data_IF_896512963684
#
_entry.id   IF_896512963684
#
_cell.length_a   1.000
_cell.length_b   1.000
_cell.length_c   1.000
_cell.angle_alpha   90.00
_cell.angle_beta   90.00
_cell.angle_gamma   90.00
#
_symmetry.space_group_name_H-M   'P 1'
#
loop_
_entity.id
_entity.type
_entity.pdbx_description
1 polymer ?
#
# COMPACT_ATOMS: atom_id res chain seq x y z
N UNK A 1 12.21 2.04 -8.28
CA UNK A 1 11.38 0.57 -7.55
C UNK A 1 12.94 0.50 -6.95
N UNK A 2 12.66 0.34 -5.80
CA UNK A 2 13.56 0.00 -4.40
C UNK A 2 14.40 -1.21 -5.02
N UNK A 3 13.55 -2.15 -4.97
CA UNK A 3 14.24 -3.29 -5.58
C UNK A 3 15.60 -3.51 -6.45
N UNK A 4 14.56 -2.93 -7.25
CA UNK A 4 15.46 -2.83 -9.00
C UNK A 4 16.64 -2.05 -9.13
N UNK A 5 16.55 -0.88 -8.15
CA UNK A 5 17.56 -0.01 -7.57
C UNK A 5 18.71 -0.56 -7.16
N UNK A 6 18.69 -1.85 -5.84
CA UNK A 6 19.91 -2.80 -5.21
C UNK A 6 19.56 -1.75 -4.03
N UNK A 7 18.87 -0.90 -3.51
CA UNK A 7 18.90 -0.11 -2.34
C UNK A 7 19.11 -1.46 -0.89
N UNK A 8 20.22 -1.06 -0.35
CA UNK A 8 20.79 -2.12 0.32
C UNK A 8 19.77 -2.19 1.95
N UNK A 9 19.43 -2.63 2.45
CA UNK A 9 18.75 -1.72 3.97
C UNK A 9 16.98 -1.69 4.47
N UNK A 10 16.36 -1.49 3.23
CA UNK A 10 15.07 -1.57 3.49
C UNK A 10 14.16 -2.23 2.94
N UNK A 11 13.96 -2.83 4.02
CA UNK A 11 13.11 -4.52 4.14
C UNK A 11 11.01 -4.42 4.13
N UNK A 12 11.43 -3.31 5.02
CA UNK A 12 10.04 -3.00 5.31
C UNK A 12 9.28 -2.52 3.63
N UNK A 13 8.12 -2.86 3.86
CA UNK A 13 7.29 -2.03 2.26
C UNK A 13 7.11 -0.64 2.84
N UNK A 14 7.04 -0.41 3.72
CA UNK A 14 6.27 1.27 4.34
C UNK A 14 7.66 2.19 3.77
N UNK A 15 8.89 1.62 4.36
CA UNK A 15 9.47 2.09 3.58
C UNK A 15 10.05 2.59 2.68
N UNK A 16 10.09 1.07 1.46
CA UNK A 16 10.09 1.02 0.48
C UNK A 16 9.46 2.67 -0.55
N UNK A 17 8.12 2.78 0.47
CA UNK A 17 7.46 3.41 -0.25
C UNK A 17 8.01 5.24 0.05
N UNK A 18 8.34 5.80 0.95
CA UNK A 18 9.44 6.35 1.59
C UNK A 18 10.58 7.09 0.48
N UNK A 19 11.24 5.66 0.79
CA UNK A 19 12.18 5.69 -0.39
C UNK A 19 11.74 6.06 -1.76
N UNK A 20 10.84 5.67 -2.39
CA UNK A 20 10.37 5.68 -3.80
C UNK A 20 10.55 7.19 -3.67
N UNK A 21 9.53 7.82 -2.86
CA UNK A 21 9.14 9.53 -2.84
C UNK A 21 10.58 10.73 -2.23
N UNK A 22 11.67 9.91 -2.02
CA UNK A 22 12.69 10.34 -2.19
C UNK A 22 13.34 10.19 -3.48
N UNK A 23 13.00 9.01 -4.22
CA UNK A 23 14.17 9.50 -5.92
C UNK A 23 13.19 9.90 -6.68
N UNK A 24 11.72 9.63 -6.96
CA UNK A 24 11.00 9.78 -7.82
C UNK A 24 9.89 11.04 -7.13
N UNK A 25 10.45 12.49 -7.31
CA UNK A 25 9.75 13.27 -6.42
C UNK A 25 8.25 13.68 -7.38
N UNK A 26 8.05 13.70 -8.35
CA UNK A 26 7.13 13.55 -9.29
C UNK A 26 5.75 12.73 -9.01
N UNK A 27 6.25 11.48 -8.13
CA UNK A 27 5.29 11.07 -8.05
C UNK A 27 5.03 10.72 -5.63
N UNK A 28 5.37 11.72 -5.14
CA UNK A 28 6.13 11.90 -3.90
C UNK A 28 4.86 11.28 -3.51
N UNK A 29 3.70 12.14 -3.58
CA UNK A 29 2.15 12.33 -3.04
C UNK A 29 1.79 10.87 -2.86
N UNK A 30 1.36 10.52 -4.27
CA UNK A 30 1.53 9.33 -4.59
C UNK A 30 2.07 7.87 -3.83
N UNK A 31 3.53 8.32 -3.76
CA UNK A 31 3.96 6.72 -2.97
C UNK A 31 3.87 7.03 -1.11
N UNK A 32 3.29 8.53 -0.96
CA UNK A 32 3.09 8.71 0.86
C UNK A 32 1.92 8.22 0.91
N UNK A 33 1.26 8.38 -0.18
CA UNK A 33 -0.46 7.77 0.11
C UNK A 33 -0.57 6.32 0.36
N UNK A 34 0.24 5.57 -0.32
CA UNK A 34 1.03 4.35 -0.39
C UNK A 34 1.48 4.12 0.71
N UNK A 35 2.32 4.44 1.21
CA UNK A 35 2.80 4.03 2.67
C UNK A 35 2.12 4.13 3.53
N UNK A 36 0.88 5.11 4.07
CA UNK A 36 0.01 5.84 4.73
C UNK A 36 -0.67 4.26 4.70
N UNK A 37 -1.69 3.99 3.12
CA UNK A 37 -2.36 2.90 3.42
C UNK A 37 -1.85 1.48 3.53
N UNK A 38 -1.11 1.28 3.05
CA UNK A 38 -0.09 -0.24 3.87
C UNK A 38 -0.17 -0.51 5.32
N UNK A 39 0.37 0.70 6.16
CA UNK A 39 0.56 0.71 6.96
C UNK A 39 -1.08 0.68 8.19
N UNK A 40 -2.33 1.25 7.45
CA UNK A 40 -3.49 1.07 7.99
C UNK A 40 -3.63 -0.31 7.87
N UNK A 41 -3.91 -0.91 6.62
CA UNK A 41 -3.83 -2.11 6.17
C UNK A 41 -3.38 -3.24 7.07
N UNK A 42 -1.78 -3.03 7.29
CA UNK A 42 -1.34 -4.07 8.20
C UNK A 42 -1.68 -3.82 9.53
N UNK A 43 -2.13 -2.58 9.70
CA UNK A 43 -2.80 -2.27 11.44
C UNK A 43 -4.35 -2.85 11.37
N UNK A 44 -4.86 -2.97 10.62
CA UNK A 44 -6.03 -3.75 10.74
C UNK A 44 -5.93 -4.85 11.06
N UNK A 45 -5.20 -6.02 9.67
CA UNK A 45 -4.68 -7.21 9.45
C UNK A 45 -4.31 -7.88 10.99
N UNK A 46 -3.67 -6.96 11.79
CA UNK A 46 -3.15 -7.51 12.97
C UNK A 46 -3.94 -7.07 14.00
N UNK A 47 -5.07 -6.12 14.52
CA UNK A 47 -6.11 -6.43 15.31
C UNK A 47 -7.10 -7.05 15.22
N UNK A 48 -7.41 -7.46 13.79
CA UNK A 48 -8.73 -8.50 13.52
C UNK A 48 -7.82 -9.93 13.62
N UNK A 49 -6.61 -9.93 13.58
CA UNK A 49 -6.06 -11.56 13.96
C UNK A 49 -5.67 -11.68 15.17
N UNK A 50 -5.22 -10.52 15.95
CA UNK A 50 -5.05 -10.76 17.68
C UNK A 50 -6.72 -11.06 18.22
N UNK A 51 -7.84 -10.07 17.55
CA UNK A 51 -9.18 -9.84 18.27
C UNK A 51 -9.76 -11.55 18.05
N UNK A 52 -9.29 -12.11 16.88
CA UNK A 52 -10.62 -13.36 16.58
C UNK A 52 -9.75 -14.12 16.45
N UNK A 53 -8.22 -14.51 17.09
CA UNK A 53 -7.01 -15.47 17.29
C UNK A 53 -6.96 -16.09 16.00
N UNK A 54 -6.77 -15.72 14.62
CA UNK A 54 -6.61 -15.54 13.61
C UNK A 54 -5.73 -15.16 13.10
N UNK A 55 -5.33 -15.25 11.70
CA UNK A 55 -4.20 -14.19 10.83
C UNK A 55 -4.73 -13.13 10.34
N UNK A 56 -6.18 -12.65 10.74
CA UNK A 56 -6.05 -11.33 10.14
C UNK A 56 -6.70 -11.21 9.21
N UNK A 57 -6.47 -12.17 8.35
CA UNK A 57 -6.63 -11.79 6.47
C UNK A 57 -8.37 -11.39 6.15
N UNK A 58 -9.01 -11.59 6.49
CA UNK A 58 -10.58 -11.34 6.43
C UNK A 58 -10.68 -10.05 7.54
N UNK A 59 -11.65 -8.95 7.16
CA UNK A 59 -12.52 -8.18 7.78
C UNK A 59 -13.62 -7.71 7.69
N UNK A 60 -14.63 -8.09 8.64
CA UNK A 60 -16.16 -8.15 8.75
C UNK A 60 -16.43 -6.86 9.04
N UNK A 61 -16.89 -6.07 7.62
CA UNK A 61 -17.47 -4.89 7.39
C UNK A 61 -18.48 -4.11 8.55
N UNK A 62 -19.48 -5.32 8.77
CA UNK A 62 -20.05 -5.08 9.97
C UNK A 62 -19.88 -4.51 11.34
N UNK A 63 -18.53 -4.68 11.85
CA UNK A 63 -17.89 -4.48 12.83
C UNK A 63 -17.37 -2.76 12.55
N UNK A 64 -16.82 -2.78 11.75
CA UNK A 64 -16.42 -1.29 11.56
C UNK A 64 -17.05 -0.59 11.50
N UNK A 65 -16.27 1.02 11.98
CA UNK A 65 -17.10 2.40 12.49
C UNK A 65 -16.83 3.01 11.04
N UNK A 66 -18.48 3.83 10.64
CA UNK A 66 -18.19 4.74 9.51
C UNK A 66 -16.90 5.21 9.45
N UNK A 67 -16.34 5.83 10.71
CA UNK A 67 -14.45 6.48 10.20
C UNK A 67 -13.34 5.02 9.42
N UNK A 68 -13.56 3.67 10.15
CA UNK A 68 -13.06 2.88 9.73
C UNK A 68 -13.24 2.59 8.41
N UNK A 69 -14.29 2.30 7.66
CA UNK A 69 -14.96 2.27 6.89
C UNK A 69 -14.24 2.96 5.47
N UNK A 70 -14.43 4.47 6.18
CA UNK A 70 -14.04 5.62 5.39
C UNK A 70 -12.32 5.60 4.87
N UNK A 71 -11.68 5.40 6.03
CA UNK A 71 -10.28 4.76 5.81
C UNK A 71 -9.98 3.76 5.22
N UNK A 72 -10.61 2.70 5.18
CA UNK A 72 -10.27 1.19 4.63
C UNK A 72 -10.55 1.81 3.09
N UNK A 73 -11.27 2.51 2.72
CA UNK A 73 -11.91 2.80 1.51
C UNK A 73 -10.69 3.75 0.68
N UNK A 74 -10.27 4.45 1.40
CA UNK A 74 -9.36 5.42 1.33
C UNK A 74 -7.98 5.06 0.35
N UNK A 75 -7.13 3.63 1.83
CA UNK A 75 -5.66 3.42 1.29
C UNK A 75 -6.24 2.26 -0.06
N UNK A 76 -7.32 1.88 -0.76
CA UNK A 76 -7.70 1.52 -2.26
C UNK A 76 -7.17 2.87 -3.56
N UNK A 77 -7.24 3.83 -2.88
CA UNK A 77 -7.01 5.02 -4.01
C UNK A 77 -5.85 4.97 -4.59
N UNK A 78 -4.56 4.82 -4.07
CA UNK A 78 -3.33 4.64 -4.87
C UNK A 78 -2.94 3.79 -5.35
N UNK A 79 -4.13 2.43 -5.32
CA UNK A 79 -3.47 1.42 -6.45
C UNK A 79 -3.74 1.67 -8.29
N UNK A 80 -4.81 2.53 -8.32
CA UNK A 80 -4.64 2.50 -10.05
C UNK A 80 -4.05 3.16 -10.50
N UNK A 81 -3.36 4.27 -9.37
CA UNK A 81 -2.64 5.32 -10.37
C UNK A 81 -1.00 4.47 -10.39
N UNK A 82 -0.55 3.77 -8.92
CA UNK A 82 0.74 3.05 -8.88
C UNK A 82 0.71 1.93 -10.37
N UNK A 83 -0.43 1.33 -10.39
CA UNK A 83 -1.02 0.59 -11.54
C UNK A 83 -0.54 1.22 -12.76
N UNK A 84 -1.18 2.31 -13.43
CA UNK A 84 -0.91 2.92 -14.28
C UNK A 84 0.47 3.26 -14.30
N UNK A 85 1.63 3.61 -13.62
CA UNK A 85 2.85 3.94 -13.48
C UNK A 85 3.29 2.53 -13.79
N UNK A 86 3.25 1.39 -13.20
CA UNK A 86 3.97 0.36 -13.82
C UNK A 86 3.30 -0.26 -15.08
N UNK A 87 2.53 -0.09 -15.62
CA UNK A 87 2.09 0.09 -16.79
C UNK A 87 2.88 0.71 -17.94
N UNK A 88 2.80 2.19 -17.40
CA UNK A 88 4.07 3.06 -18.84
C UNK A 88 5.29 2.34 -18.72
N UNK A 89 5.80 1.72 -17.49
CA UNK A 89 7.12 1.79 -17.17
C UNK A 89 7.45 0.35 -17.59
N UNK A 90 6.84 -0.79 -17.41
CA UNK A 90 7.74 -2.25 -17.88
C UNK A 90 6.34 -2.31 -19.33
N UNK A 91 5.36 -1.80 -19.76
CA UNK A 91 4.66 -1.78 -20.73
C UNK A 91 4.01 -2.97 -20.78
N UNK A 92 3.36 -3.63 -19.54
CA UNK A 92 2.61 -4.72 -19.05
C UNK A 92 1.17 -5.05 -19.68
N UNK A 93 1.04 -3.65 -20.42
CA UNK A 93 -0.68 -4.02 -21.85
C UNK A 93 0.08 -3.91 -23.48
N UNK A 94 1.26 -4.18 -23.33
CA UNK A 94 1.55 -5.23 -24.74
C UNK A 94 1.79 -6.39 -25.22
N UNK A 95 1.16 -7.36 -24.18
CA UNK A 95 1.03 -8.45 -24.41
C UNK A 95 -0.66 -9.00 -23.90
N UNK A 96 -1.31 -7.42 -23.67
CA UNK A 96 -2.66 -8.05 -23.31
C UNK A 96 -3.47 -8.24 -24.98
#
# INVERSE_FOLDING_TARGET
>A
MVLGAKIAGVNNTFQRFEKMAEQEPQHQELYQQAADAYEILIRYRALQGIKNQNTGKFLNLDELTKMQRLNLRNCFRPIRELQSILEIRFQTNLFR
#
